data_IF_769381248895
#
_entry.id   IF_769381248895
#
_cell.length_a   1.000
_cell.length_b   1.000
_cell.length_c   1.000
_cell.angle_alpha   90.00
_cell.angle_beta   90.00
_cell.angle_gamma   90.00
#
_symmetry.space_group_name_H-M   'P 1'
#
loop_
_entity.id
_entity.type
_entity.pdbx_description
1 polymer ?
#
# COMPACT_ATOMS: atom_id res chain seq x y z
N UNK A 1 4.90 9.98 15.41
CA UNK A 1 6.86 10.46 15.13
C UNK A 1 6.98 11.89 14.41
N UNK A 2 6.52 11.90 12.88
CA UNK A 2 6.49 12.99 11.75
C UNK A 2 6.06 13.96 12.03
N UNK A 3 4.34 14.41 12.64
CA UNK A 3 3.31 15.50 12.78
C UNK A 3 4.41 15.99 14.21
N UNK A 4 4.82 15.32 14.79
CA UNK A 4 5.44 15.44 16.25
C UNK A 4 6.60 16.59 15.80
N UNK A 5 8.02 16.16 14.82
CA UNK A 5 8.98 16.73 14.56
C UNK A 5 8.40 18.14 13.47
N UNK A 6 7.11 18.03 12.63
CA UNK A 6 6.73 19.49 12.19
C UNK A 6 6.29 20.21 12.87
N UNK A 7 5.55 19.61 14.04
CA UNK A 7 5.42 21.00 15.18
C UNK A 7 6.64 21.66 15.47
N UNK A 8 7.45 20.74 16.07
CA UNK A 8 8.48 21.44 16.31
C UNK A 8 9.67 22.27 15.37
N UNK A 9 9.61 21.66 14.03
CA UNK A 9 10.27 23.00 13.17
C UNK A 9 9.64 23.62 13.22
N UNK A 10 8.23 23.90 13.35
CA UNK A 10 7.32 25.07 12.57
C UNK A 10 7.28 26.35 14.06
N UNK A 11 7.38 25.45 15.14
CA UNK A 11 7.88 25.97 16.41
C UNK A 11 9.03 27.18 16.53
N UNK A 12 10.13 26.13 16.09
CA UNK A 12 11.44 26.88 16.09
C UNK A 12 11.84 27.99 15.06
N UNK A 13 10.65 27.81 13.67
CA UNK A 13 10.91 28.77 12.90
C UNK A 13 10.49 30.04 13.08
N UNK A 14 9.26 29.72 13.97
CA UNK A 14 8.07 31.07 14.54
C UNK A 14 9.11 32.12 15.38
N UNK A 15 9.70 31.10 16.10
CA UNK A 15 10.86 31.71 17.18
C UNK A 15 12.12 32.62 16.80
N UNK A 16 12.51 31.68 15.87
CA UNK A 16 13.27 33.02 15.23
C UNK A 16 13.28 33.65 14.20
N UNK A 17 11.79 33.86 13.79
CA UNK A 17 11.13 34.92 12.74
C UNK A 17 10.30 36.08 14.11
N UNK A 18 10.67 36.21 15.33
CA UNK A 18 10.23 37.18 16.50
C UNK A 18 8.29 36.66 16.46
N UNK A 19 7.76 35.37 16.16
CA UNK A 19 6.32 35.65 16.01
C UNK A 19 5.96 34.66 17.53
N UNK A 20 6.68 35.47 18.78
CA UNK A 20 6.62 34.75 19.57
C UNK A 20 5.00 34.62 20.45
N UNK A 21 3.91 35.32 19.55
CA UNK A 21 2.65 35.37 20.09
C UNK A 21 1.60 34.19 19.69
N UNK A 22 2.62 33.81 18.12
CA UNK A 22 1.89 32.49 17.63
C UNK A 22 2.51 31.07 18.12
N UNK A 23 3.22 31.48 19.09
CA UNK A 23 4.08 30.21 19.64
C UNK A 23 3.48 30.20 21.43
N UNK A 24 3.29 28.64 21.57
CA UNK A 24 3.17 28.42 22.69
C UNK A 24 3.81 27.26 23.42
N UNK A 25 4.16 27.33 24.77
CA UNK A 25 5.19 26.20 25.72
C UNK A 25 5.22 25.16 25.93
N UNK A 26 5.69 24.25 26.11
CA UNK A 26 6.13 23.17 26.60
C UNK A 26 5.22 22.78 27.80
N UNK A 27 4.30 23.66 28.48
CA UNK A 27 3.50 23.69 29.46
C UNK A 27 2.41 23.12 29.92
N UNK A 28 1.71 22.53 28.42
CA UNK A 28 0.18 22.49 28.59
C UNK A 28 -0.12 20.81 27.59
N UNK A 29 0.80 20.57 27.26
CA UNK A 29 0.63 19.84 26.27
C UNK A 29 -0.47 19.78 24.69
N UNK A 30 -1.34 20.68 24.89
CA UNK A 30 -2.00 21.22 23.94
C UNK A 30 -1.60 22.33 22.66
N UNK A 31 -1.96 21.27 21.59
CA UNK A 31 -1.17 22.35 20.18
C UNK A 31 -1.86 23.62 19.84
N UNK A 32 -1.34 24.78 19.52
CA UNK A 32 -2.16 26.30 18.51
C UNK A 32 -3.10 25.72 17.92
N UNK A 33 -4.17 26.32 17.59
CA UNK A 33 -5.39 25.98 16.72
C UNK A 33 -5.08 25.77 15.39
N UNK A 34 -4.00 26.99 15.43
CA UNK A 34 -3.60 26.98 13.39
C UNK A 34 -2.74 25.59 13.36
N UNK A 35 -2.08 24.93 13.88
CA UNK A 35 -1.14 23.88 14.41
C UNK A 35 -2.17 22.46 14.08
N UNK A 36 -3.09 22.60 14.77
CA UNK A 36 -4.15 21.81 14.53
C UNK A 36 -4.89 21.69 13.54
N UNK A 37 -5.53 22.87 12.67
CA UNK A 37 -5.94 22.73 11.43
C UNK A 37 -4.87 22.50 10.47
N UNK A 38 -3.25 22.98 10.74
CA UNK A 38 -2.93 22.65 9.22
C UNK A 38 -2.46 20.94 9.57
N UNK A 39 -2.23 20.61 10.73
CA UNK A 39 -2.28 19.23 10.88
C UNK A 39 -2.95 18.05 10.53
N UNK A 40 -4.52 18.87 10.59
CA UNK A 40 -6.03 18.45 9.93
C UNK A 40 -6.25 18.24 9.16
N UNK A 41 -5.33 19.08 8.07
CA UNK A 41 -5.04 19.57 6.59
C UNK A 41 -4.56 18.50 5.58
N UNK A 42 -3.24 18.29 6.54
CA UNK A 42 -2.37 17.61 6.08
C UNK A 42 -2.15 16.71 5.52
N UNK A 43 -2.13 16.52 3.83
CA UNK A 43 -2.02 14.75 3.04
C UNK A 43 -1.23 14.69 2.91
N UNK A 44 -0.86 13.45 3.29
CA UNK A 44 0.78 12.91 2.30
C UNK A 44 0.43 11.55 1.38
N UNK A 45 0.13 12.03 0.16
CA UNK A 45 -0.50 10.90 -1.01
C UNK A 45 0.71 9.42 -0.80
N UNK A 46 0.32 8.57 -1.05
CA UNK A 46 1.06 7.08 -0.86
C UNK A 46 1.63 7.05 0.16
N UNK A 47 1.10 7.35 1.81
CA UNK A 47 1.38 6.88 3.14
C UNK A 47 0.34 6.62 3.43
N UNK A 48 0.49 5.50 4.08
CA UNK A 48 -0.77 4.95 5.18
C UNK A 48 -1.88 5.51 4.19
N UNK A 49 -2.07 5.50 3.24
CA UNK A 49 -3.44 5.87 2.30
C UNK A 49 -4.75 4.72 2.05
N UNK A 50 -6.03 4.94 2.07
CA UNK A 50 -6.80 3.62 2.07
C UNK A 50 -7.77 4.64 0.47
N UNK A 51 -7.86 3.90 -0.32
CA UNK A 51 -8.52 4.26 -1.60
C UNK A 51 -9.64 3.22 -2.22
N UNK A 52 -10.75 3.10 -2.00
CA UNK A 52 -11.38 1.81 -2.28
C UNK A 52 -11.79 2.40 -4.06
N UNK A 53 -11.56 0.58 -5.11
CA UNK A 53 -11.99 1.31 -6.24
C UNK A 53 -13.34 1.62 -6.69
N UNK A 54 -13.62 2.68 -6.94
CA UNK A 54 -14.77 3.22 -7.64
C UNK A 54 -15.39 2.83 -8.64
N UNK A 55 -14.53 2.31 -10.07
CA UNK A 55 -15.09 1.38 -10.81
C UNK A 55 -15.98 0.43 -10.46
N UNK A 56 -15.49 -0.41 -9.55
CA UNK A 56 -16.31 -1.92 -9.16
C UNK A 56 -17.48 -1.49 -8.09
N UNK A 57 -17.38 -0.60 -7.86
CA UNK A 57 -18.57 -0.20 -7.28
C UNK A 57 -19.49 0.68 -8.16
N UNK A 58 -19.56 0.67 -9.06
CA UNK A 58 -20.27 1.52 -10.59
C UNK A 58 -21.56 0.37 -10.98
N UNK A 59 -20.62 -0.94 -11.52
CA UNK A 59 -21.19 -2.41 -12.49
C UNK A 59 -21.97 -3.00 -11.42
N UNK A 60 -21.69 -2.67 -10.23
CA UNK A 60 -22.44 -4.09 -9.22
C UNK A 60 -23.74 -3.48 -9.04
N UNK A 61 -25.10 -3.99 -9.29
CA UNK A 61 -26.09 -3.36 -8.35
C UNK A 61 -26.10 -3.66 -6.54
N UNK A 62 -25.38 -4.96 -6.49
CA UNK A 62 -25.02 -5.17 -5.18
C UNK A 62 -23.87 -5.05 -4.41
N UNK A 63 -24.06 -4.04 -3.43
CA UNK A 63 -22.70 -2.96 -2.31
C UNK A 63 -21.65 -4.04 -2.38
N UNK A 64 -22.02 -5.28 -2.08
CA UNK A 64 -21.50 -6.21 -1.04
C UNK A 64 -20.32 -6.36 -0.65
N UNK A 65 -19.17 -6.04 -1.60
CA UNK A 65 -17.67 -6.79 -1.32
C UNK A 65 -16.66 -5.43 -2.32
N UNK A 66 -16.45 -4.64 -1.53
CA UNK A 66 -15.40 -3.91 -2.42
C UNK A 66 -13.81 -4.40 -1.92
N UNK A 67 -13.59 -3.79 -3.25
CA UNK A 67 -12.08 -4.16 -3.84
C UNK A 67 -11.38 -2.28 -3.33
N UNK A 68 -10.62 -2.77 -2.12
CA UNK A 68 -9.74 -1.61 -1.36
C UNK A 68 -7.95 -1.60 -1.67
N UNK A 69 -7.74 -0.88 -2.07
CA UNK A 69 -6.48 -0.22 -1.84
C UNK A 69 -6.04 0.38 -0.72
N UNK A 70 -4.77 -0.25 -0.03
CA UNK A 70 -4.07 0.25 1.30
C UNK A 70 -2.37 0.76 0.80
N UNK A 71 -2.02 2.18 0.33
CA UNK A 71 -1.24 2.52 -0.33
C UNK A 71 -0.21 2.91 0.73
N UNK A 72 1.48 2.48 0.80
CA UNK A 72 2.16 2.89 1.42
C UNK A 72 3.62 2.40 0.75
N UNK A 73 4.43 3.91 0.10
CA UNK A 73 5.53 3.50 -0.44
C UNK A 73 6.53 3.25 -0.04
N UNK A 74 6.40 2.76 1.08
CA UNK A 74 7.85 1.54 1.70
C UNK A 74 8.67 1.48 0.81
N UNK A 75 9.80 1.25 1.29
CA UNK A 75 11.38 1.25 0.31
C UNK A 75 12.60 0.12 1.42
N UNK A 76 12.33 0.70 2.42
CA UNK A 76 13.71 0.56 3.32
C UNK A 76 13.29 -0.59 4.94
N UNK A 77 13.83 -1.30 4.87
CA UNK A 77 13.24 -1.91 5.93
C UNK A 77 12.42 -1.64 7.32
N UNK A 78 13.21 -0.43 7.53
CA UNK A 78 12.45 0.17 8.59
C UNK A 78 10.70 0.31 8.28
N UNK A 79 10.89 1.17 6.96
CA UNK A 79 9.26 1.35 6.34
C UNK A 79 8.76 0.48 6.46
N UNK A 80 9.15 -0.40 6.05
CA UNK A 80 8.54 -1.84 5.96
C UNK A 80 8.07 -2.47 6.73
N UNK A 81 8.64 -2.70 8.42
CA UNK A 81 7.92 -2.61 9.35
C UNK A 81 6.64 -1.84 9.71
N UNK A 82 6.90 -0.76 9.38
CA UNK A 82 6.01 0.68 9.84
C UNK A 82 4.43 0.08 8.96
N UNK A 83 4.95 -0.17 7.90
CA UNK A 83 3.67 -0.34 6.95
C UNK A 83 2.82 -1.83 7.39
N UNK A 84 3.77 -2.43 7.24
CA UNK A 84 3.03 -3.48 7.84
C UNK A 84 2.36 -3.77 9.04
N UNK A 85 2.86 -3.07 10.09
CA UNK A 85 1.89 -2.51 11.47
C UNK A 85 0.89 -1.86 11.07
N UNK A 86 0.89 -1.13 10.27
CA UNK A 86 -0.09 -0.22 9.60
C UNK A 86 -1.04 -0.53 9.11
N UNK A 87 -0.59 -1.37 8.28
CA UNK A 87 -1.98 -2.69 7.22
C UNK A 87 -2.52 -3.78 7.85
N UNK A 88 -1.71 -4.36 8.68
CA UNK A 88 -2.21 -5.01 9.73
C UNK A 88 -3.46 -4.70 10.50
N UNK A 89 -3.47 -3.14 11.17
CA UNK A 89 -3.91 -2.83 12.58
C UNK A 89 -5.35 -2.61 11.37
N UNK A 90 -5.34 -1.84 10.44
CA UNK A 90 -6.79 -1.27 9.77
C UNK A 90 -7.30 -2.11 8.85
N UNK A 91 -6.64 -3.30 8.61
CA UNK A 91 -7.25 -4.22 8.25
C UNK A 91 -7.76 -5.74 9.17
N UNK A 92 -7.35 -5.60 10.00
CA UNK A 92 -8.22 -5.97 11.40
C UNK A 92 -9.29 -5.50 11.94
N UNK A 93 -9.52 -4.13 12.22
CA UNK A 93 -10.88 -2.98 12.73
C UNK A 93 -12.01 -3.26 11.86
N UNK A 94 -11.59 -4.05 10.41
CA UNK A 94 -12.86 -3.96 9.42
C UNK A 94 -13.82 -5.07 9.72
N UNK A 95 -12.74 -6.15 11.38
CA UNK A 95 -13.61 -7.61 11.66
C UNK A 95 -13.59 -7.42 12.93
N UNK A 96 -13.76 -6.52 13.54
CA UNK A 96 -13.97 -6.32 14.97
C UNK A 96 -14.50 -4.99 15.52
N UNK A 97 -15.50 -4.17 15.03
CA UNK A 97 -15.71 -2.86 15.41
C UNK A 97 -16.95 -2.64 15.32
N UNK A 98 -18.07 -2.45 16.23
CA UNK A 98 -19.43 -1.76 16.32
C UNK A 98 -19.69 -0.51 15.81
N UNK A 99 -20.24 0.15 14.62
CA UNK A 99 -20.38 1.38 14.49
C UNK A 99 -21.96 1.81 15.14
N UNK A 100 -22.31 2.65 15.62
CA UNK A 100 -23.96 3.14 16.43
C UNK A 100 -24.93 2.88 14.43
N UNK A 101 -24.34 3.30 13.36
CA UNK A 101 -24.82 3.24 12.30
C UNK A 101 -24.21 2.50 11.09
N UNK A 102 -24.47 1.28 10.98
CA UNK A 102 -24.44 0.59 9.62
C UNK A 102 -24.52 -0.98 9.98
N UNK A 103 -25.35 -1.75 9.37
CA UNK A 103 -25.55 -3.13 9.48
C UNK A 103 -24.49 -3.90 9.73
N UNK A 104 -24.73 -5.04 10.28
CA UNK A 104 -23.94 -5.97 10.58
C UNK A 104 -23.51 -6.95 9.32
N UNK A 105 -21.54 -6.37 9.22
CA UNK A 105 -20.82 -7.25 8.61
C UNK A 105 -19.93 -8.33 8.82
N UNK A 106 -20.43 -9.02 10.12
CA UNK A 106 -19.60 -10.07 11.07
C UNK A 106 -19.86 -10.93 9.95
N UNK A 107 -18.66 -11.23 9.14
CA UNK A 107 -17.89 -12.41 8.61
C UNK A 107 -17.95 -12.24 6.70
N UNK A 108 -17.36 -11.06 6.24
CA UNK A 108 -16.71 -11.40 4.96
C UNK A 108 -15.57 -11.50 5.33
N UNK A 109 -15.22 -12.75 4.59
CA UNK A 109 -13.58 -13.40 4.19
C UNK A 109 -13.09 -12.32 3.56
N UNK A 110 -11.95 -11.37 3.61
CA UNK A 110 -11.61 -10.81 3.30
C UNK A 110 -10.25 -11.40 2.48
N UNK A 111 -10.30 -11.51 0.96
CA UNK A 111 -8.33 -11.82 0.86
C UNK A 111 -7.77 -10.76 0.57
N UNK A 112 -6.43 -11.16 1.27
CA UNK A 112 -5.29 -10.25 1.32
C UNK A 112 -4.11 -10.58 0.35
N UNK A 113 -4.39 -9.36 -0.64
CA UNK A 113 -3.09 -9.47 -1.41
C UNK A 113 -2.36 -8.64 -1.19
N UNK A 114 -0.60 -8.93 -1.77
CA UNK A 114 0.34 -8.25 -1.99
C UNK A 114 0.48 -7.27 -3.93
N UNK A 115 0.81 -6.26 -3.80
CA UNK A 115 1.08 -5.72 -5.33
C UNK A 115 2.63 -4.95 -4.68
N UNK A 116 3.64 -5.56 -5.07
CA UNK A 116 5.02 -5.23 -4.75
C UNK A 116 5.65 -5.17 -6.26
N UNK A 117 6.73 -4.18 -5.98
CA UNK A 117 7.76 -3.75 -6.91
C UNK A 117 8.67 -2.99 -5.66
N UNK A 118 10.10 -3.15 -6.25
CA UNK A 118 11.04 -2.52 -5.68
C UNK A 118 12.05 -2.74 -7.39
N UNK A 119 12.88 -1.18 -6.85
CA UNK A 119 14.05 -0.79 -7.92
C UNK A 119 15.22 -1.66 -7.67
N UNK A 120 15.93 -2.59 -8.65
CA UNK A 120 17.21 -2.86 -8.33
C UNK A 120 18.44 -2.74 -7.45
N UNK A 121 18.09 -1.02 -7.32
CA UNK A 121 19.03 -0.73 -6.15
C UNK A 121 18.22 -1.18 -4.65
N UNK A 122 17.46 -1.61 -4.65
CA UNK A 122 16.65 -1.95 -3.02
C UNK A 122 17.07 -3.86 -3.22
N UNK A 123 17.19 -4.20 -1.75
CA UNK A 123 17.33 -6.06 -1.79
C UNK A 123 15.61 -6.38 -1.33
N UNK A 124 14.98 -6.80 -2.22
CA UNK A 124 14.19 -7.42 -1.91
C UNK A 124 14.23 -8.89 -0.64
N UNK A 125 15.42 -9.36 -0.49
CA UNK A 125 15.50 -10.72 0.75
C UNK A 125 15.56 -9.91 2.09
N UNK A 126 15.57 -8.19 1.91
CA UNK A 126 15.07 -7.91 3.44
C UNK A 126 14.10 -7.09 3.26
N UNK A 127 13.74 -7.06 2.32
CA UNK A 127 11.93 -6.19 2.20
C UNK A 127 11.02 -6.93 2.46
N UNK A 128 10.75 -7.83 1.63
CA UNK A 128 10.41 -8.83 1.94
C UNK A 128 9.99 -9.39 3.14
N UNK A 129 11.22 -9.82 3.70
CA UNK A 129 10.96 -10.95 5.16
C UNK A 129 10.75 -10.07 6.15
N UNK A 130 11.15 -8.57 5.97
CA UNK A 130 10.48 -7.76 6.82
C UNK A 130 9.50 -7.44 7.40
N UNK A 131 8.28 -7.38 6.12
CA UNK A 131 7.24 -7.25 5.52
C UNK A 131 6.44 -8.09 6.22
N UNK A 132 6.83 -9.25 5.69
CA UNK A 132 6.13 -11.01 6.10
C UNK A 132 6.07 -11.11 7.57
N UNK A 133 7.45 -11.43 8.06
CA UNK A 133 7.63 -11.90 9.40
C UNK A 133 6.95 -10.91 10.36
N UNK A 134 6.71 -9.05 10.04
CA UNK A 134 5.49 -8.02 10.92
C UNK A 134 4.12 -8.46 10.35
N UNK A 135 3.72 -9.17 9.61
CA UNK A 135 2.62 -9.03 9.30
C UNK A 135 2.20 -10.70 9.74
N UNK A 136 3.14 -11.51 10.22
CA UNK A 136 2.50 -12.78 10.95
C UNK A 136 2.67 -13.02 12.18
N UNK A 137 3.69 -11.68 12.84
CA UNK A 137 3.58 -11.43 14.18
C UNK A 137 1.89 -10.98 14.50
N UNK A 138 1.29 -10.28 13.68
CA UNK A 138 0.38 -9.38 13.82
C UNK A 138 -1.00 -10.56 13.33
N UNK A 139 -0.62 -12.03 12.79
CA UNK A 139 -1.68 -12.96 12.74
C UNK A 139 -2.73 -12.62 11.20
N UNK A 140 -1.85 -11.77 10.13
CA UNK A 140 -2.07 -11.12 8.81
C UNK A 140 -1.11 -12.39 8.29
N UNK A 141 -1.90 -12.89 7.45
CA UNK A 141 -1.17 -13.69 5.99
C UNK A 141 -1.62 -13.02 5.08
N UNK A 142 -0.56 -13.13 3.83
CA UNK A 142 -1.29 -12.67 2.51
C UNK A 142 -1.50 -13.93 1.93
N UNK A 143 -2.74 -14.70 1.06
CA UNK A 143 -3.25 -15.46 -0.02
C UNK A 143 -2.52 -14.96 -1.03
N UNK A 144 -2.20 -13.82 -1.77
CA UNK A 144 -1.26 -13.77 -3.04
C UNK A 144 -0.35 -12.51 -3.26
N UNK A 145 0.37 -12.86 -3.76
CA UNK A 145 1.53 -11.80 -4.09
C UNK A 145 1.51 -11.49 -6.14
N UNK A 146 1.57 -10.03 -6.05
CA UNK A 146 1.89 -9.99 -8.04
C UNK A 146 2.67 -9.21 -7.66
N UNK A 147 3.57 -9.15 -8.66
CA UNK A 147 4.80 -8.45 -9.07
C UNK A 147 4.81 -7.64 -10.35
N UNK A 148 4.93 -6.48 -10.33
CA UNK A 148 4.79 -5.82 -11.74
C UNK A 148 5.81 -4.89 -12.15
N UNK A 149 6.05 -4.17 -13.17
CA UNK A 149 7.01 -3.37 -13.95
C UNK A 149 6.96 -2.42 -13.45
N UNK A 150 7.39 -1.60 -13.15
CA UNK A 150 7.22 -0.20 -12.86
C UNK A 150 6.89 0.50 -14.35
N UNK A 151 5.79 1.08 -14.53
CA UNK A 151 5.30 2.24 -15.71
C UNK A 151 6.00 3.00 -16.02
N UNK A 152 6.31 4.34 -14.86
CA UNK A 152 7.15 5.73 -15.24
C UNK A 152 8.38 5.53 -15.56
N UNK A 153 9.25 4.30 -15.39
CA UNK A 153 10.53 3.98 -15.78
C UNK A 153 10.26 4.15 -17.67
N UNK A 154 9.39 3.22 -18.01
CA UNK A 154 9.52 3.40 -19.55
C UNK A 154 8.93 5.09 -20.08
N UNK A 155 7.81 5.75 -19.16
CA UNK A 155 7.72 6.96 -19.29
C UNK A 155 8.72 8.16 -19.19
N UNK A 156 9.62 7.90 -19.21
CA UNK A 156 10.90 9.21 -19.34
C UNK A 156 10.33 9.68 -20.45
N UNK A 157 10.10 11.26 -19.83
CA UNK A 157 9.50 12.41 -20.74
C UNK A 157 10.53 12.48 -21.58
N UNK A 158 10.61 11.04 -23.22
CA UNK A 158 11.70 11.29 -24.32
C UNK A 158 10.35 12.57 -25.18
N UNK A 159 10.81 13.43 -25.42
CA UNK A 159 10.56 14.23 -26.66
C UNK A 159 9.43 12.92 -27.77
N UNK A 160 8.49 14.15 -28.39
CA UNK A 160 8.14 14.20 -29.23
C UNK A 160 8.84 13.97 -30.31
N UNK A 161 9.54 12.72 -30.72
CA UNK A 161 9.73 12.30 -32.32
C UNK A 161 10.21 10.92 -31.97
N UNK A 162 9.87 9.89 -32.07
CA UNK A 162 9.85 8.75 -32.37
C UNK A 162 8.34 7.85 -32.91
N UNK A 163 8.38 7.21 -34.07
CA UNK A 163 7.47 5.65 -34.37
C UNK A 163 7.55 5.01 -33.03
N UNK A 164 6.28 4.23 -32.68
CA UNK A 164 7.10 3.53 -31.79
C UNK A 164 7.12 2.07 -31.65
N UNK A 165 8.38 1.57 -30.92
CA UNK A 165 8.75 0.83 -31.67
C UNK A 165 8.34 -0.78 -31.67
N UNK A 166 7.93 -1.72 -32.49
CA UNK A 166 6.85 -2.70 -32.64
C UNK A 166 7.51 -3.21 -31.09
N UNK A 167 6.07 -3.98 -30.55
CA UNK A 167 6.51 -4.76 -29.25
C UNK A 167 7.67 -4.90 -29.14
N UNK A 168 8.06 -4.07 -28.14
CA UNK A 168 9.49 -4.65 -27.57
C UNK A 168 9.18 -5.54 -26.51
N UNK A 169 9.69 -6.73 -26.43
CA UNK A 169 9.31 -7.95 -25.40
C UNK A 169 9.81 -7.01 -24.38
N UNK A 170 8.38 -6.93 -23.16
CA UNK A 170 8.81 -6.26 -22.32
C UNK A 170 9.94 -7.05 -20.93
N UNK A 171 11.30 -7.05 -20.52
CA UNK A 171 12.19 -8.09 -19.74
C UNK A 171 11.48 -7.86 -18.89
N UNK A 172 10.95 -9.21 -17.79
CA UNK A 172 10.20 -9.12 -16.48
C UNK A 172 11.37 -10.20 -15.59
N UNK A 173 13.02 -10.44 -16.36
CA UNK A 173 13.25 -10.51 -15.13
C UNK A 173 13.33 -10.28 -14.04
N UNK A 174 13.65 -9.00 -13.70
CA UNK A 174 13.34 -8.91 -12.51
C UNK A 174 12.18 -8.94 -11.92
N UNK A 175 10.51 -8.88 -12.11
CA UNK A 175 9.60 -9.49 -11.41
C UNK A 175 9.58 -10.71 -11.22
N UNK A 176 10.54 -11.61 -12.37
CA UNK A 176 10.74 -13.11 -11.78
C UNK A 176 11.72 -13.36 -10.44
N UNK A 177 12.43 -12.50 -10.92
CA UNK A 177 13.70 -12.65 -9.67
C UNK A 177 12.78 -11.96 -8.62
N UNK A 178 11.99 -11.16 -8.21
CA UNK A 178 11.12 -11.11 -7.12
C UNK A 178 10.08 -12.07 -6.73
N UNK A 179 9.23 -12.42 -7.47
CA UNK A 179 8.48 -13.56 -7.32
C UNK A 179 9.33 -14.90 -6.91
N UNK A 180 10.47 -14.76 -7.46
CA UNK A 180 11.38 -16.31 -6.64
C UNK A 180 11.92 -16.00 -4.82
N UNK A 181 12.04 -14.57 -4.96
CA UNK A 181 12.40 -14.36 -3.69
C UNK A 181 10.99 -14.80 -2.72
N UNK A 182 9.96 -14.03 -3.04
CA UNK A 182 8.82 -14.21 -2.33
C UNK A 182 8.71 -15.86 -2.29
N UNK A 183 9.19 -16.21 -3.29
CA UNK A 183 8.12 -18.23 -3.08
C UNK A 183 9.30 -19.37 -2.30
N UNK A 184 10.54 -18.66 -2.08
CA UNK A 184 11.60 -19.19 -1.17
C UNK A 184 11.36 -18.89 -0.01
N UNK A 185 10.83 -17.10 0.47
CA UNK A 185 10.44 -17.40 2.18
C UNK A 185 9.13 -17.96 2.04
N UNK A 186 8.11 -18.53 1.55
CA UNK A 186 7.02 -19.17 1.61
C UNK A 186 7.07 -20.46 1.60
N UNK A 187 8.19 -21.20 1.02
CA UNK A 187 8.59 -22.81 1.39
C UNK A 187 9.55 -22.86 2.32
N UNK A 188 10.25 -21.97 2.81
CA UNK A 188 11.57 -22.02 4.11
C UNK A 188 10.59 -21.97 5.07
N UNK A 189 9.34 -21.21 5.34
CA UNK A 189 8.42 -21.37 6.26
C UNK A 189 7.23 -22.57 6.58
N UNK A 190 7.21 -23.06 5.58
CA UNK A 190 6.40 -24.41 4.80
C UNK A 190 6.89 -25.46 5.94
N UNK A 191 8.44 -25.27 6.10
CA UNK A 191 9.30 -26.49 6.77
C UNK A 191 9.26 -26.47 8.30
N UNK A 192 8.70 -25.15 8.71
CA UNK A 192 8.87 -25.17 10.20
C UNK A 192 6.98 -25.28 10.86
N UNK A 193 6.63 -24.79 10.05
CA UNK A 193 4.86 -24.67 10.50
C UNK A 193 4.05 -25.48 9.59
N UNK A 194 3.47 -26.87 9.76
CA UNK A 194 2.75 -27.67 8.97
C UNK A 194 1.41 -27.42 8.43
N UNK A 195 1.23 -25.77 8.14
CA UNK A 195 0.02 -24.88 8.03
C UNK A 195 -0.04 -24.50 6.64
N UNK A 196 -0.37 -25.08 5.27
CA UNK A 196 -0.41 -24.91 3.87
C UNK A 196 -1.20 -23.30 3.57
N UNK A 197 -0.34 -22.08 3.93
CA UNK A 197 -0.89 -21.32 3.34
C UNK A 197 -0.42 -21.34 1.96
N UNK A 198 -1.06 -21.69 0.99
CA UNK A 198 -0.65 -21.28 -0.64
C UNK A 198 -0.49 -19.74 -0.86
N UNK A 199 0.21 -19.21 -0.51
CA UNK A 199 1.17 -18.20 -1.09
C UNK A 199 1.11 -18.16 -2.60
N UNK A 200 0.13 -17.67 -3.22
CA UNK A 200 0.06 -18.20 -4.65
C UNK A 200 0.59 -16.67 -5.14
N UNK A 201 1.55 -16.79 -6.37
CA UNK A 201 2.21 -15.59 -6.59
C UNK A 201 1.93 -15.34 -8.34
N UNK A 202 1.95 -14.16 -8.66
CA UNK A 202 1.70 -13.93 -10.28
C UNK A 202 2.73 -12.75 -10.32
N UNK A 203 3.29 -13.11 -11.85
CA UNK A 203 3.87 -11.83 -12.76
C UNK A 203 3.14 -11.28 -13.65
N UNK A 204 2.88 -9.75 -13.50
CA UNK A 204 2.40 -9.13 -14.96
C UNK A 204 3.03 -8.38 -15.74
N UNK A 205 2.91 -8.09 -17.02
CA UNK A 205 3.49 -7.62 -17.98
C UNK A 205 3.41 -6.38 -17.69
N UNK A 206 2.09 -5.75 -16.95
CA UNK A 206 1.99 -4.17 -16.90
C UNK A 206 0.95 -4.04 -15.53
N UNK A 207 1.33 -2.30 -15.58
CA UNK A 207 0.06 -2.38 -13.85
C UNK A 207 -1.28 -2.22 -14.44
N UNK A 208 -1.86 -2.18 -15.56
CA UNK A 208 -3.26 -2.50 -16.34
C UNK A 208 -3.54 -3.06 -16.31
N UNK A 209 -2.81 -4.43 -16.49
CA UNK A 209 -3.17 -5.77 -16.60
C UNK A 209 -3.28 -6.29 -15.47
N UNK A 210 -3.19 -6.37 -13.91
CA UNK A 210 -2.76 -6.33 -13.24
C UNK A 210 -4.10 -5.83 -12.56
N UNK A 211 -4.24 -4.26 -12.98
CA UNK A 211 -5.18 -4.14 -12.05
C UNK A 211 -6.62 -4.33 -11.99
N UNK A 212 -6.66 -4.76 -14.40
CA UNK A 212 -7.81 -5.49 -14.48
C UNK A 212 -8.03 -6.49 -14.05
N UNK A 213 -6.49 -7.46 -13.60
CA UNK A 213 -6.87 -8.65 -12.68
C UNK A 213 -7.81 -8.95 -11.74
N UNK A 214 -7.49 -7.65 -10.65
CA UNK A 214 -7.86 -7.38 -9.32
C UNK A 214 -9.20 -7.11 -9.53
N UNK A 215 -9.74 -6.58 -10.14
CA UNK A 215 -11.13 -6.17 -10.50
C UNK A 215 -11.99 -7.24 -11.15
N UNK A 216 -11.61 -7.84 -11.68
CA UNK A 216 -12.06 -9.29 -12.15
C UNK A 216 -12.14 -10.43 -11.18
N UNK A 217 -11.18 -10.14 -10.51
CA UNK A 217 -10.97 -11.46 -9.35
C UNK A 217 -12.02 -10.97 -7.97
N UNK A 218 -12.55 -9.34 -8.36
CA UNK A 218 -13.15 -8.57 -6.97
C UNK A 218 -14.67 -9.31 -7.10
N UNK A 219 -14.64 -9.10 -8.43
CA UNK A 219 -16.04 -9.50 -9.26
C UNK A 219 -16.81 -10.99 -9.26
N UNK A 220 -15.87 -11.43 -9.28
CA UNK A 220 -15.79 -13.26 -9.17
C UNK A 220 -16.20 -13.93 -8.02
N UNK A 221 -15.43 -12.79 -7.18
CA UNK A 221 -15.85 -14.02 -5.51
C UNK A 221 -16.57 -12.18 -4.78
N UNK A 222 -17.79 -12.48 -5.12
CA UNK A 222 -18.78 -11.54 -4.39
C UNK A 222 -19.33 -11.49 -3.15
N UNK A 223 -18.89 -12.98 -2.14
CA UNK A 223 -18.50 -12.96 -1.10
C UNK A 223 -17.29 -12.88 -0.03
N UNK A 224 -16.51 -12.40 -1.26
CA UNK A 224 -15.12 -11.65 -0.50
C UNK A 224 -14.48 -10.19 -0.70
N UNK A 225 -14.12 -9.90 0.46
CA UNK A 225 -13.40 -7.97 -0.12
C UNK A 225 -11.98 -8.71 -0.33
N UNK A 226 -11.83 -7.34 -1.18
CA UNK A 226 -10.35 -8.07 -1.95
C UNK A 226 -9.31 -6.56 -1.20
N UNK A 227 -8.21 -6.96 -0.52
CA UNK A 227 -7.62 -5.70 -0.11
C UNK A 227 -6.16 -5.82 -0.55
N UNK A 228 -6.00 -4.86 -1.20
CA UNK A 228 -4.56 -4.95 -1.60
C UNK A 228 -3.52 -4.11 -1.25
N UNK A 229 -2.39 -4.55 -0.33
CA UNK A 229 -1.47 -3.51 -0.38
C UNK A 229 -0.39 -3.25 -1.51
N UNK A 230 -0.58 -2.28 -1.59
CA UNK A 230 0.32 -1.55 -2.45
C UNK A 230 1.82 -1.01 -2.06
N UNK A 231 3.03 -2.01 -2.34
CA UNK A 231 4.50 -0.69 -1.24
C UNK A 231 5.30 -1.31 -2.84
N UNK A 232 6.74 -1.57 -1.45
CA UNK A 232 7.96 -1.37 -1.94
C UNK A 232 8.65 -0.01 -3.20
N UNK A 233 7.81 0.43 -3.59
CA UNK A 233 7.99 1.75 -4.39
C UNK A 233 7.10 2.69 -4.57
N UNK A 234 7.72 4.14 -3.49
CA UNK A 234 6.45 5.24 -3.95
C UNK A 234 6.52 5.56 -5.70
N UNK A 235 6.98 4.80 -6.95
CA UNK A 235 6.43 5.02 -7.84
C UNK A 235 5.78 4.14 -8.53
N UNK A 236 5.85 3.13 -7.67
CA UNK A 236 4.49 2.09 -7.61
C UNK A 236 3.08 2.59 -7.09
N UNK A 237 3.17 2.82 -6.45
CA UNK A 237 1.74 3.66 -5.42
C UNK A 237 1.66 5.11 -6.67
N UNK A 238 2.23 5.46 -7.12
CA UNK A 238 1.75 6.90 -7.57
C UNK A 238 1.27 6.45 -8.81
N UNK A 239 2.05 5.75 -9.54
CA UNK A 239 1.07 4.79 -11.09
C UNK A 239 -0.05 4.37 -10.61
N UNK A 240 -0.31 3.65 -9.91
CA UNK A 240 -1.06 3.47 -8.95
C UNK A 240 -2.49 4.02 -8.84
N UNK A 241 -2.24 4.93 -8.48
CA UNK A 241 -2.99 6.07 -7.66
C UNK A 241 -3.74 6.62 -8.78
N UNK A 242 -2.69 6.77 -10.15
CA UNK A 242 -3.22 7.31 -11.22
C UNK A 242 -4.29 6.63 -12.22
N UNK A 243 -4.32 5.07 -11.72
CA UNK A 243 -5.30 4.33 -12.71
C UNK A 243 -6.57 3.88 -11.79
N UNK A 244 -6.46 4.15 -10.53
CA UNK A 244 -7.76 3.76 -9.91
C UNK A 244 -8.10 5.21 -9.64
N UNK A 245 -8.17 6.22 -9.89
CA UNK A 245 -8.68 7.96 -9.21
C UNK A 245 -9.18 8.31 -11.16
N UNK A 246 -8.37 7.86 -11.98
CA UNK A 246 -9.23 7.99 -13.40
C UNK A 246 -10.47 7.49 -13.57
#
# INVERSE_FOLDING_TARGET
>A
MNAGLAVALANTWLERQGHLDRIHVKDHGTLPDQFIKGLSIACLQGRAQIVPDLQVSSECKDTSCPLVFYLDGAHSPESMEICAKWFSHVTKKDAAQPGPLEQRRSGINSKKILLFNCMSVRDPQILLPRLLDTCAQKGLCFDQALFVPNQSQYNKLGSHASPPPGREQIDLSWQLSLQTVWEDLLRGKKGLNGTSSSGASLVFESLPSAIKWLRETSQQNQSTSCQVLVTGSLHLVGDVLRLIKT
#
